data_IF_140161894456
#
_entry.id   IF_140161894456
#
_cell.length_a   1.000
_cell.length_b   1.000
_cell.length_c   1.000
_cell.angle_alpha   90.00
_cell.angle_beta   90.00
_cell.angle_gamma   90.00
#
_symmetry.space_group_name_H-M   'P 1'
#
loop_
_entity.id
_entity.type
_entity.pdbx_description
1 polymer ?
#
# COMPACT_ATOMS: atom_id res chain seq x y z
N UNK A 1 13.63 11.12 -0.93
CA UNK A 1 12.66 10.47 -1.61
C UNK A 1 12.31 11.43 -3.20
N UNK A 2 12.34 10.37 -4.28
CA UNK A 2 11.90 10.95 -5.81
C UNK A 2 10.79 11.13 -5.67
N UNK A 3 10.20 12.25 -6.41
CA UNK A 3 8.75 12.54 -6.62
C UNK A 3 8.13 11.16 -7.38
N UNK A 4 6.86 11.30 -6.58
CA UNK A 4 5.68 9.87 -6.79
C UNK A 4 5.23 9.86 -8.16
N UNK A 5 5.35 8.77 -8.82
CA UNK A 5 5.16 8.41 -9.61
C UNK A 5 4.28 6.66 -10.10
N UNK A 6 3.72 6.66 -11.58
CA UNK A 6 3.41 5.11 -11.94
C UNK A 6 4.49 4.20 -11.76
N UNK A 7 5.98 4.69 -11.94
CA UNK A 7 7.21 3.77 -12.00
C UNK A 7 7.53 3.82 -10.48
N UNK A 8 7.15 4.06 -9.91
CA UNK A 8 7.81 4.20 -8.18
C UNK A 8 7.69 2.45 -7.41
N UNK A 9 8.37 1.85 -6.97
CA UNK A 9 8.64 0.61 -6.55
C UNK A 9 8.39 1.06 -4.43
N UNK A 10 7.04 1.28 -3.98
CA UNK A 10 7.08 1.73 -2.68
C UNK A 10 7.40 0.18 -2.02
N UNK A 11 7.74 0.32 -0.59
CA UNK A 11 7.72 -0.62 0.69
C UNK A 11 7.31 -0.15 1.56
N UNK A 12 7.15 -0.83 2.60
CA UNK A 12 6.63 -0.42 3.57
C UNK A 12 7.73 0.03 4.36
N UNK A 13 7.26 1.37 5.40
CA UNK A 13 8.25 2.08 5.87
C UNK A 13 9.32 1.59 7.38
N UNK A 14 10.65 2.13 7.56
CA UNK A 14 10.75 2.07 8.56
C UNK A 14 10.22 1.68 9.99
N UNK A 15 10.08 0.78 10.44
CA UNK A 15 9.17 1.15 12.26
C UNK A 15 8.10 0.62 11.78
N UNK A 16 7.65 0.45 10.56
CA UNK A 16 6.05 -0.07 10.68
C UNK A 16 6.14 -2.04 9.79
N UNK A 17 4.98 -2.49 10.71
CA UNK A 17 4.65 -3.78 10.03
C UNK A 17 3.37 -4.30 9.82
N UNK A 18 3.34 -4.65 8.11
CA UNK A 18 1.70 -4.83 8.05
C UNK A 18 1.94 -6.31 8.18
N UNK A 19 0.58 -6.59 8.90
CA UNK A 19 -0.01 -7.80 9.57
C UNK A 19 -1.15 -8.24 8.96
N UNK A 20 -1.47 -9.66 8.47
CA UNK A 20 -2.75 -9.98 8.00
C UNK A 20 -3.47 -10.72 9.68
N UNK A 21 -4.82 -9.89 9.60
CA UNK A 21 -5.27 -10.20 11.34
C UNK A 21 -6.76 -10.90 11.16
N UNK A 22 -6.48 -12.01 11.08
CA UNK A 22 -7.71 -13.05 10.84
C UNK A 22 -9.05 -12.96 11.69
N UNK A 23 -8.90 -12.34 12.65
CA UNK A 23 -9.98 -12.50 13.65
C UNK A 23 -11.21 -11.57 13.24
N UNK A 24 -9.92 -10.31 12.67
CA UNK A 24 -10.79 -8.68 12.23
C UNK A 24 -11.02 -9.28 10.70
N UNK A 25 -10.31 -9.95 9.92
CA UNK A 25 -10.84 -10.28 8.57
C UNK A 25 -9.64 -9.03 7.98
N UNK A 26 -8.88 -8.57 8.36
CA UNK A 26 -7.82 -7.38 7.74
C UNK A 26 -6.91 -7.10 7.78
N UNK A 27 -6.39 -6.32 7.03
CA UNK A 27 -4.39 -5.89 7.68
C UNK A 27 -4.63 -5.07 8.88
N UNK A 28 -3.24 -4.75 9.75
CA UNK A 28 -3.61 -3.87 10.55
C UNK A 28 -1.54 -3.34 9.92
N UNK A 29 -1.36 -2.16 10.25
CA UNK A 29 -0.39 -1.54 10.11
C UNK A 29 0.59 -1.39 11.55
N UNK A 30 1.10 -2.24 12.31
CA UNK A 30 2.06 -2.03 13.50
C UNK A 30 3.08 -1.12 13.15
N UNK A 31 2.69 -0.13 14.46
CA UNK A 31 4.42 0.90 15.05
C UNK A 31 4.18 0.82 16.52
N UNK A 32 5.66 1.16 16.49
CA UNK A 32 6.06 1.58 18.34
C UNK A 32 4.74 2.15 19.33
N UNK A 33 4.10 2.76 18.25
CA UNK A 33 3.20 3.41 19.30
C UNK A 33 1.58 3.31 18.83
N UNK A 34 1.23 2.43 18.68
CA UNK A 34 0.24 1.59 18.45
C UNK A 34 -0.45 1.12 17.01
N UNK A 35 -0.92 0.72 16.73
CA UNK A 35 -2.11 -0.08 15.00
C UNK A 35 -2.94 1.08 14.52
N UNK A 36 -2.35 1.16 12.89
CA UNK A 36 -3.79 1.09 11.85
C UNK A 36 -4.46 0.05 11.58
N UNK A 37 -5.70 0.12 11.76
CA UNK A 37 -6.21 -0.80 10.87
C UNK A 37 -6.88 -0.13 9.19
N UNK A 38 -6.24 -1.22 8.72
CA UNK A 38 -6.80 -0.58 7.36
C UNK A 38 -7.85 -1.28 6.56
N UNK A 39 -8.93 -0.64 5.79
CA UNK A 39 -10.04 -1.10 4.85
C UNK A 39 -9.38 -2.35 3.97
N UNK A 40 -10.28 -2.53 3.20
CA UNK A 40 -10.02 -3.90 2.55
C UNK A 40 -9.08 -2.96 1.10
N UNK A 41 -9.39 -1.96 0.53
CA UNK A 41 -8.48 -1.14 -0.96
C UNK A 41 -7.40 -1.24 -0.04
N UNK A 42 -7.09 -0.41 1.38
CA UNK A 42 -5.75 0.26 1.93
C UNK A 42 -4.75 -1.20 1.60
N UNK A 43 -5.39 -2.51 2.60
CA UNK A 43 -5.07 -3.60 3.01
C UNK A 43 -4.36 -4.24 1.42
N UNK A 44 -5.17 -4.46 0.58
CA UNK A 44 -4.70 -4.92 -0.94
C UNK A 44 -3.71 -4.12 -1.28
N UNK A 45 -3.56 -2.82 -1.32
CA UNK A 45 -2.95 -2.07 -1.75
C UNK A 45 -1.39 -2.61 -0.94
N UNK A 46 -1.20 -2.17 0.74
CA UNK A 46 -0.18 -2.70 0.95
C UNK A 46 0.72 -3.03 1.29
N UNK A 47 -0.30 -4.59 1.17
CA UNK A 47 0.05 -6.07 0.79
C UNK A 47 1.39 -6.21 -0.69
N UNK A 48 1.11 -5.68 -1.12
CA UNK A 48 1.61 -5.45 -2.56
C UNK A 48 3.27 -4.54 -2.84
N UNK A 49 2.71 -3.74 -1.35
CA UNK A 49 4.10 -2.79 -1.07
C UNK A 49 5.34 -3.56 -1.10
N UNK A 50 6.09 -4.01 -1.85
CA UNK A 50 7.13 -5.22 -1.68
C UNK A 50 8.52 -4.31 -1.92
N UNK A 51 8.68 -3.28 -2.02
CA UNK A 51 9.67 -2.61 -3.23
C UNK A 51 10.14 -3.02 -4.30
N UNK A 52 9.53 -3.96 -4.98
CA UNK A 52 9.60 -4.73 -6.24
C UNK A 52 8.55 -4.47 -7.14
N UNK A 53 7.24 -4.33 -6.80
CA UNK A 53 5.93 -3.76 -7.33
C UNK A 53 5.99 -2.05 -7.62
N UNK A 54 6.14 -1.88 -9.09
CA UNK A 54 5.56 -0.31 -9.50
C UNK A 54 4.36 -0.07 -9.24
N UNK A 55 3.81 1.13 -8.45
CA UNK A 55 2.35 1.76 -8.53
C UNK A 55 1.62 1.37 -9.67
N UNK A 56 1.97 1.09 -10.92
CA UNK A 56 1.42 0.86 -12.07
C UNK A 56 1.36 -1.02 -12.32
N UNK A 57 2.69 -1.97 -11.20
CA UNK A 57 2.07 -3.00 -11.14
C UNK A 57 1.00 -3.44 -10.08
N UNK A 58 0.92 -2.61 -9.26
CA UNK A 58 0.24 -2.54 -8.38
C UNK A 58 -1.27 -2.91 -8.81
N UNK A 59 -1.63 -1.76 -9.49
CA UNK A 59 -2.93 -0.92 -9.92
C UNK A 59 -3.11 -2.07 -10.96
N UNK A 60 -2.45 -2.89 -12.03
CA UNK A 60 -2.96 -3.74 -13.07
C UNK A 60 -3.19 -5.20 -11.96
N UNK A 61 -2.41 -5.23 -11.02
CA UNK A 61 -2.78 -6.76 -10.17
C UNK A 61 -4.22 -6.39 -9.62
N UNK A 62 -4.30 -5.62 -8.95
CA UNK A 62 -6.08 -5.09 -8.58
C UNK A 62 -7.06 -5.15 -9.62
N UNK A 63 -6.42 -4.70 -10.34
CA UNK A 63 -7.31 -4.71 -11.63
C UNK A 63 -7.66 -5.81 -12.05
N UNK A 64 -7.24 -6.45 -12.15
CA UNK A 64 -7.19 -8.09 -12.97
C UNK A 64 -8.12 -8.89 -11.25
N UNK A 65 -7.07 -8.70 -10.45
CA UNK A 65 -7.86 -9.40 -8.90
C UNK A 65 -9.81 -9.30 -8.95
N UNK A 66 -9.65 -7.68 -8.82
CA UNK A 66 -11.24 -8.09 -8.58
C UNK A 66 -11.92 -7.18 -10.00
N UNK A 67 -11.77 -7.36 -11.22
CA UNK A 67 -12.09 -7.16 -12.19
C UNK A 67 -12.70 -5.82 -12.13
N UNK A 68 -11.97 -4.69 -11.89
CA UNK A 68 -12.15 -3.52 -11.73
C UNK A 68 -11.05 -2.90 -13.28
N UNK A 69 -11.24 -1.30 -13.44
CA UNK A 69 -10.80 -0.57 -14.12
C UNK A 69 -10.36 0.43 -13.38
N UNK A 70 -9.50 1.50 -14.32
CA UNK A 70 -8.85 2.76 -13.86
C UNK A 70 -8.67 3.04 -12.47
N UNK A 71 -7.79 1.82 -11.86
CA UNK A 71 -7.52 1.89 -10.84
C UNK A 71 -6.38 2.43 -10.54
N UNK A 72 -5.37 2.94 -11.29
CA UNK A 72 -3.98 3.75 -11.27
C UNK A 72 -3.96 5.49 -10.21
N UNK A 73 -4.39 5.87 -10.43
CA UNK A 73 -4.49 7.15 -9.95
C UNK A 73 -5.47 6.81 -8.53
N UNK A 74 -6.34 5.85 -8.00
CA UNK A 74 -6.55 5.35 -6.81
C UNK A 74 -5.47 4.75 -6.03
N UNK A 75 -4.77 3.98 -6.34
CA UNK A 75 -3.45 3.67 -6.28
C UNK A 75 -2.62 4.64 -5.97
N UNK A 76 -2.11 5.56 -6.75
CA UNK A 76 -1.64 6.43 -6.66
C UNK A 76 -1.70 7.83 -5.54
N UNK A 77 -3.08 7.82 -5.30
CA UNK A 77 -3.28 8.70 -4.26
C UNK A 77 -3.22 7.92 -3.21
N UNK A 78 -3.18 6.54 -2.81
CA UNK A 78 -3.03 5.93 -1.08
C UNK A 78 -2.09 6.17 -1.09
N UNK A 79 -0.90 5.75 -2.35
CA UNK A 79 0.66 5.37 -2.08
C UNK A 79 0.76 6.75 -1.57
N UNK A 80 0.56 7.97 -2.16
CA UNK A 80 0.98 9.43 -1.98
C UNK A 80 0.58 9.80 -0.46
N UNK A 81 -0.72 9.62 0.26
CA UNK A 81 -0.97 9.48 1.46
C UNK A 81 -0.31 8.92 2.38
N UNK A 82 -0.29 7.42 2.13
CA UNK A 82 0.96 6.63 2.73
C UNK A 82 2.63 6.87 3.00
N UNK A 83 2.78 7.43 2.11
CA UNK A 83 3.81 8.24 1.93
C UNK A 83 4.02 9.09 2.85
N UNK A 84 3.02 10.32 3.57
CA UNK A 84 3.28 11.58 4.14
C UNK A 84 3.18 11.04 5.41
N UNK A 85 2.36 9.58 5.97
CA UNK A 85 2.10 9.25 6.97
C UNK A 85 3.15 7.97 7.74
N UNK A 86 3.82 8.05 6.46
CA UNK A 86 5.21 7.07 6.65
C UNK A 86 5.11 5.80 6.55
N UNK A 87 3.79 5.64 6.29
CA UNK A 87 3.67 3.85 6.20
C UNK A 87 4.42 3.57 4.99
N UNK A 88 4.56 4.07 3.82
CA UNK A 88 5.27 4.03 2.85
C UNK A 88 6.36 4.62 2.44
N UNK A 89 7.74 4.15 1.83
CA UNK A 89 8.73 4.51 1.25
C UNK A 89 8.83 4.58 0.35
N UNK A 90 10.00 5.56 -1.17
CA UNK A 90 10.66 4.85 -2.02
C UNK A 90 11.55 5.61 -2.05
N UNK A 91 12.57 5.14 -3.11
CA UNK A 91 14.00 5.75 -3.25
C UNK A 91 13.71 7.33 -4.81
#
# INVERSE_FOLDING_TARGET
MTLLNASTQPRVGSGFRLQWEPVQNCHVLLYPEGMVKLNQSGGEIMARCDGQRSVAGIAGELEQEFSAQGLGPDVLAFVEMAGKQRWLAWD
#
